data_IF_431029511621
#
_entry.id   IF_431029511621
#
_cell.length_a   1.000
_cell.length_b   1.000
_cell.length_c   1.000
_cell.angle_alpha   90.00
_cell.angle_beta   90.00
_cell.angle_gamma   90.00
#
_symmetry.space_group_name_H-M   'P 1'
#
loop_
_entity.id
_entity.type
_entity.pdbx_description
1 polymer ?
#
# COMPACT_ATOMS: atom_id res chain seq x y z
N UNK A 1 27.82 1.78 -7.43
CA UNK A 1 27.04 1.96 -5.77
C UNK A 1 26.63 0.66 -5.82
N UNK A 2 27.29 0.00 -4.69
CA UNK A 2 26.74 -1.90 -4.26
C UNK A 2 26.29 -2.07 -3.28
N UNK A 3 25.01 -2.33 -3.22
CA UNK A 3 23.92 -2.61 -1.92
C UNK A 3 24.57 -3.14 -0.74
N UNK A 4 25.24 -2.38 0.41
CA UNK A 4 25.52 -2.51 1.61
C UNK A 4 25.54 -1.81 2.62
N UNK A 5 24.80 -0.70 2.95
CA UNK A 5 25.06 0.17 3.88
C UNK A 5 23.82 0.54 4.46
N UNK A 6 22.95 -0.92 4.90
CA UNK A 6 21.89 -1.23 6.01
C UNK A 6 22.51 -1.83 7.47
N UNK A 7 22.76 -1.16 8.20
CA UNK A 7 23.43 -1.65 9.59
C UNK A 7 22.25 -3.01 9.77
N UNK A 8 22.96 -4.03 10.86
CA UNK A 8 22.30 -4.87 10.34
C UNK A 8 21.00 -4.80 11.31
N UNK A 9 19.90 -5.88 11.25
CA UNK A 9 18.94 -5.30 12.42
C UNK A 9 18.98 -6.05 13.79
N UNK A 10 19.14 -5.15 14.82
CA UNK A 10 19.41 -5.68 15.82
C UNK A 10 20.98 -4.48 16.60
N UNK A 11 21.72 -3.91 15.69
CA UNK A 11 22.64 -2.64 16.52
C UNK A 11 20.94 -1.52 17.00
N UNK A 12 21.10 -1.39 18.30
CA UNK A 12 20.65 0.01 19.24
C UNK A 12 21.37 0.97 17.71
N UNK A 13 20.53 1.99 17.23
CA UNK A 13 21.01 2.71 16.71
C UNK A 13 21.26 3.82 17.82
N UNK A 14 22.29 4.09 18.22
CA UNK A 14 22.94 5.31 18.76
C UNK A 14 21.92 6.57 18.29
N UNK A 15 21.45 7.27 18.89
CA UNK A 15 20.31 8.28 18.76
C UNK A 15 20.82 8.99 17.65
N UNK A 16 22.29 9.25 17.11
CA UNK A 16 22.81 10.34 16.48
C UNK A 16 22.43 10.36 15.00
N UNK A 17 22.69 9.17 14.20
CA UNK A 17 22.64 8.79 12.28
C UNK A 17 20.94 9.15 12.50
N UNK A 18 20.01 8.59 12.89
CA UNK A 18 18.79 9.08 13.29
C UNK A 18 18.50 10.47 13.29
N UNK A 19 19.02 11.13 14.15
CA UNK A 19 18.56 12.53 14.40
C UNK A 19 19.35 13.26 13.07
N UNK A 20 20.53 13.04 12.72
CA UNK A 20 21.29 13.93 11.75
C UNK A 20 20.65 13.56 10.73
N UNK A 21 19.91 12.41 9.98
CA UNK A 21 19.43 12.44 8.65
C UNK A 21 18.08 12.82 8.84
N UNK A 22 17.28 12.80 9.95
CA UNK A 22 15.80 14.08 10.62
C UNK A 22 16.19 15.49 10.67
N UNK A 23 17.59 15.86 10.96
CA UNK A 23 18.17 17.22 10.71
C UNK A 23 18.38 17.79 9.12
N UNK A 24 18.46 16.95 8.49
CA UNK A 24 18.92 17.08 6.64
C UNK A 24 18.17 18.12 6.54
N UNK A 25 18.36 18.65 5.41
CA UNK A 25 17.62 19.30 4.85
C UNK A 25 16.61 18.86 3.90
N UNK A 26 17.19 17.97 3.40
CA UNK A 26 16.88 17.05 2.38
C UNK A 26 16.10 15.60 3.19
N UNK A 27 15.72 15.32 4.84
CA UNK A 27 15.67 14.53 5.06
C UNK A 27 15.50 12.67 4.94
N UNK A 28 15.83 11.98 5.47
CA UNK A 28 16.04 10.75 5.45
C UNK A 28 15.36 10.02 4.36
N UNK A 29 15.53 8.29 3.43
CA UNK A 29 14.99 7.49 3.00
C UNK A 29 14.36 6.91 4.39
N UNK A 30 12.87 6.81 4.03
CA UNK A 30 12.06 5.46 4.79
C UNK A 30 11.17 5.25 3.53
N UNK A 31 11.02 3.92 4.20
CA UNK A 31 10.67 2.34 3.99
C UNK A 31 9.49 2.69 4.98
N UNK A 32 8.07 2.34 4.51
CA UNK A 32 7.13 1.91 5.72
C UNK A 32 6.52 0.79 5.09
N UNK A 33 6.58 -0.21 5.99
CA UNK A 33 5.94 -1.57 5.30
C UNK A 33 4.94 -2.08 6.67
N UNK A 34 3.83 -2.72 5.68
CA UNK A 34 2.35 -3.06 6.34
C UNK A 34 1.35 -2.95 5.42
N UNK A 35 0.38 -2.81 6.36
CA UNK A 35 -1.35 -2.46 5.37
C UNK A 35 -2.23 -2.21 6.38
N UNK A 36 -3.02 -2.00 5.86
CA UNK A 36 -4.57 -1.39 6.66
C UNK A 36 -4.54 0.16 6.69
N UNK A 37 -5.32 0.40 7.96
CA UNK A 37 -5.12 2.10 8.46
C UNK A 37 -3.99 1.97 9.13
N UNK A 38 -3.01 1.50 9.67
CA UNK A 38 -1.97 1.75 10.72
C UNK A 38 -0.82 2.17 9.58
N UNK A 39 -0.07 1.50 8.39
CA UNK A 39 0.81 1.89 7.13
C UNK A 39 0.09 3.17 6.33
N UNK A 40 -1.44 3.38 6.39
CA UNK A 40 -2.16 4.81 5.66
C UNK A 40 -1.46 6.13 7.01
N UNK A 41 -1.90 5.96 8.01
CA UNK A 41 -1.11 6.47 9.07
C UNK A 41 0.36 7.58 9.21
N UNK A 42 1.07 5.68 9.03
CA UNK A 42 2.58 5.98 9.59
C UNK A 42 2.72 6.52 8.25
N UNK A 43 2.71 6.38 6.91
CA UNK A 43 2.96 6.98 5.39
C UNK A 43 2.32 8.84 5.73
N UNK A 44 1.34 9.32 5.93
CA UNK A 44 0.89 10.46 6.31
C UNK A 44 1.84 11.14 7.49
N UNK A 45 2.27 10.66 8.44
CA UNK A 45 3.02 10.99 9.16
C UNK A 45 4.72 11.53 8.41
N UNK A 46 5.15 10.39 7.89
CA UNK A 46 6.03 10.33 6.95
C UNK A 46 6.56 11.01 5.86
N UNK A 47 5.57 11.50 5.35
CA UNK A 47 5.98 12.99 4.54
C UNK A 47 5.90 14.16 5.29
N UNK A 48 5.62 13.97 6.13
CA UNK A 48 6.37 15.39 7.28
C UNK A 48 7.90 15.62 7.64
N UNK A 49 8.67 14.67 7.31
CA UNK A 49 10.04 14.57 7.31
C UNK A 49 11.15 13.81 5.84
N UNK A 50 10.46 12.79 5.68
CA UNK A 50 11.14 12.10 5.03
C UNK A 50 11.38 12.52 3.63
N UNK A 51 12.67 12.82 3.35
CA UNK A 51 13.02 13.38 1.50
C UNK A 51 12.89 12.30 0.83
N UNK A 52 12.70 11.14 0.67
CA UNK A 52 11.89 9.71 0.31
C UNK A 52 11.68 9.20 1.32
N UNK A 53 10.23 8.59 0.06
CA UNK A 53 9.13 7.70 1.30
C UNK A 53 8.86 6.50 -0.12
N UNK A 54 8.75 5.70 0.55
CA UNK A 54 7.63 4.17 -0.48
C UNK A 54 7.24 3.36 0.78
N UNK A 55 6.17 2.86 0.28
CA UNK A 55 5.17 2.14 0.65
C UNK A 55 5.02 0.77 0.92
N UNK A 56 5.98 -0.45 1.34
CA UNK A 56 5.66 -1.99 1.04
C UNK A 56 4.83 -2.37 1.77
N UNK A 57 3.31 -2.49 0.29
CA UNK A 57 2.36 -2.80 1.27
C UNK A 57 1.55 -4.64 1.14
N UNK A 58 1.56 -4.98 2.46
CA UNK A 58 0.98 -6.24 2.64
C UNK A 58 -0.13 -6.14 1.08
N UNK A 59 -0.53 -7.58 0.43
CA UNK A 59 -1.45 -7.66 -0.64
C UNK A 59 -2.71 -8.99 -0.18
N UNK A 60 -2.41 -9.70 1.19
CA UNK A 60 -2.89 -11.16 1.69
C UNK A 60 -4.21 -10.46 2.16
N UNK A 61 -5.11 -9.31 2.38
CA UNK A 61 -5.72 -8.48 2.95
C UNK A 61 -6.99 -9.54 2.38
N UNK A 62 -8.26 -10.55 2.63
CA UNK A 62 -9.49 -10.61 2.29
C UNK A 62 -10.74 -10.27 3.06
N UNK A 63 -10.11 -9.08 3.46
CA UNK A 63 -11.85 -8.28 4.23
C UNK A 63 -12.36 -7.60 3.33
N UNK A 64 -13.49 -7.91 2.93
CA UNK A 64 -14.41 -7.10 2.06
C UNK A 64 -15.16 -7.37 1.22
N UNK A 65 -15.10 -6.26 -0.21
CA UNK A 65 -15.85 -6.23 -1.22
C UNK A 65 -14.64 -6.31 -2.22
N UNK A 66 -13.31 -6.03 -1.33
CA UNK A 66 -12.16 -6.38 -2.26
C UNK A 66 -11.65 -8.06 -2.45
N UNK A 67 -12.54 -8.73 -1.25
CA UNK A 67 -12.43 -9.93 -1.99
C UNK A 67 -13.30 -10.96 -2.63
N UNK A 68 -14.16 -10.55 -3.32
CA UNK A 68 -15.19 -10.42 -4.58
C UNK A 68 -15.12 -10.20 -6.07
N UNK A 69 -13.95 -9.19 -5.54
CA UNK A 69 -13.29 -8.93 -7.49
C UNK A 69 -12.39 -9.41 -8.02
N UNK A 70 -11.56 -10.10 -6.81
CA UNK A 70 -10.30 -10.55 -7.44
C UNK A 70 -10.32 -12.57 -7.62
N UNK A 71 -11.11 -13.11 -7.29
CA UNK A 71 -11.24 -14.40 -7.34
C UNK A 71 -10.43 -14.90 -8.90
N UNK A 72 -10.93 -14.47 -10.20
CA UNK A 72 -10.80 -14.56 -11.59
C UNK A 72 -9.25 -13.72 -12.07
N UNK A 73 -8.72 -12.61 -11.07
CA UNK A 73 -8.09 -11.93 -12.53
C UNK A 73 -6.87 -11.51 -11.77
N UNK A 74 -6.01 -12.76 -11.07
CA UNK A 74 -4.78 -12.86 -11.09
C UNK A 74 -4.21 -11.79 -10.53
N UNK A 75 -4.91 -10.72 -9.95
CA UNK A 75 -4.04 -9.74 -9.18
C UNK A 75 -4.03 -9.90 -7.45
N UNK A 76 -3.31 -9.37 -7.07
CA UNK A 76 -2.76 -8.57 -5.65
C UNK A 76 -4.20 -8.38 -5.16
N UNK A 77 -4.89 -8.36 -4.02
CA UNK A 77 -6.37 -7.36 -3.50
C UNK A 77 -6.16 -5.98 -3.38
N UNK A 78 -6.79 -5.01 -3.80
CA UNK A 78 -6.50 -3.67 -4.13
C UNK A 78 -6.46 -3.17 -2.96
N UNK A 79 -6.86 -3.35 -2.07
CA UNK A 79 -7.47 -2.77 -0.99
C UNK A 79 -6.38 -1.90 -0.07
N UNK A 80 -5.43 -2.53 0.41
CA UNK A 80 -4.36 -1.86 1.04
C UNK A 80 -3.67 -1.16 0.17
N UNK A 81 -3.42 -1.70 -0.63
CA UNK A 81 -2.83 -0.62 -2.16
C UNK A 81 -3.27 0.85 -2.11
N UNK A 82 -4.59 0.27 -2.47
CA UNK A 82 -5.72 1.90 -2.14
C UNK A 82 -5.74 2.72 -1.10
N UNK A 83 -5.70 2.35 -0.32
CA UNK A 83 -5.71 3.03 1.11
C UNK A 83 -4.04 3.57 1.09
N UNK A 84 -2.89 3.07 0.70
CA UNK A 84 -1.31 4.10 1.06
C UNK A 84 -1.51 5.03 -0.31
N UNK A 85 -2.18 4.26 -1.77
CA UNK A 85 -2.42 5.39 -2.64
C UNK A 85 -3.02 6.75 -2.60
N UNK A 86 -4.10 6.63 -1.70
CA UNK A 86 -5.07 7.91 -0.89
C UNK A 86 -4.17 8.29 -0.08
N UNK A 87 -3.23 8.02 1.24
CA UNK A 87 -2.52 8.39 1.80
C UNK A 87 -1.52 9.53 1.53
N UNK A 88 -0.52 8.97 0.40
CA UNK A 88 0.49 9.50 0.06
C UNK A 88 0.31 10.75 -1.14
N UNK A 89 -0.69 10.76 -1.48
CA UNK A 89 -2.00 11.83 -2.78
C UNK A 89 -2.27 13.02 -2.21
N UNK A 90 -1.83 13.87 -2.74
CA UNK A 90 -2.32 15.82 -2.06
C UNK A 90 -3.49 15.45 -1.97
N UNK A 91 -4.12 16.36 -1.15
CA UNK A 91 -5.43 17.09 -0.97
C UNK A 91 -5.43 18.33 -1.04
N UNK A 92 -6.51 19.26 -1.90
CA UNK A 92 -7.91 18.52 -2.21
C UNK A 92 -7.70 17.99 -4.25
N UNK A 93 -7.78 16.92 -4.07
CA UNK A 93 -7.92 16.35 -5.35
C UNK A 93 -9.58 15.63 -5.82
N UNK A 94 -9.79 16.23 -7.26
CA UNK A 94 -11.20 15.26 -7.57
C UNK A 94 -10.48 13.60 -7.73
N UNK A 95 -9.17 13.46 -8.29
CA UNK A 95 -9.30 11.58 -8.27
C UNK A 95 -8.78 10.91 -7.02
N UNK A 96 -8.29 11.63 -5.79
CA UNK A 96 -8.40 11.33 -4.57
C UNK A 96 -9.45 10.82 -3.70
N UNK A 97 -11.03 12.32 -4.35
CA UNK A 97 -12.15 11.79 -3.58
C UNK A 97 -12.94 10.38 -4.50
N UNK A 98 -12.35 10.72 -5.76
CA UNK A 98 -12.66 9.41 -6.86
C UNK A 98 -12.36 7.87 -6.22
N UNK A 99 -10.77 7.66 -5.82
CA UNK A 99 -10.43 6.46 -5.16
C UNK A 99 -11.38 6.38 -3.84
N UNK A 100 -10.82 7.30 -2.82
CA UNK A 100 -11.55 7.49 -1.45
C UNK A 100 -13.35 6.66 -1.50
N UNK A 101 -14.11 7.27 -2.83
CA UNK A 101 -15.31 6.68 -2.69
C UNK A 101 -15.67 5.27 -3.17
N UNK A 102 -16.92 5.24 -1.84
CA UNK A 102 -17.52 4.21 -1.80
C UNK A 102 -18.95 3.84 -2.08
N UNK A 103 -19.73 2.83 -2.80
CA UNK A 103 -21.53 3.11 -3.40
C UNK A 103 -21.94 2.27 -2.00
N UNK A 104 -22.82 3.09 -1.73
CA UNK A 104 -24.02 3.01 -0.67
C UNK A 104 -25.26 1.94 -1.47
N UNK A 105 -25.45 2.19 -2.29
CA UNK A 105 -26.34 1.69 -3.07
C UNK A 105 -26.45 0.76 -4.24
N UNK A 106 -26.89 0.50 -4.78
CA UNK A 106 -26.66 -0.74 -6.56
C UNK A 106 -26.70 -1.78 -6.05
N UNK A 107 -26.37 -2.68 -7.52
CA UNK A 107 -25.57 -3.55 -7.88
C UNK A 107 -23.71 -3.67 -7.84
N UNK A 108 -23.72 -2.76 -7.36
CA UNK A 108 -21.91 -2.47 -6.75
C UNK A 108 -21.66 -1.73 -5.60
N UNK A 109 -23.26 -2.43 -4.61
CA UNK A 109 -23.12 -1.44 -3.41
C UNK A 109 -21.87 -2.61 -2.25
N UNK A 110 -21.53 -1.55 -1.64
CA UNK A 110 -20.14 -1.65 -0.09
C UNK A 110 -18.59 -2.21 -1.38
N UNK A 111 -18.71 -1.61 -2.99
CA UNK A 111 -17.39 -1.74 -3.37
C UNK A 111 -17.04 -0.24 -3.25
N UNK A 112 -15.29 -0.39 -2.92
CA UNK A 112 -14.76 1.13 -3.51
C UNK A 112 -14.52 1.81 -5.01
N UNK A 113 -15.08 2.32 -5.64
CA UNK A 113 -14.20 2.80 -7.16
C UNK A 113 -13.21 2.60 -6.92
N UNK A 114 -12.32 3.53 -6.53
CA UNK A 114 -10.72 3.18 -6.58
C UNK A 114 -10.50 1.14 -6.25
N UNK A 115 -11.40 0.66 -6.13
CA UNK A 115 -10.94 -0.55 -6.39
C UNK A 115 -11.15 -1.47 -7.57
N UNK A 116 -12.02 -0.51 -8.26
CA UNK A 116 -12.75 -1.11 -9.51
C UNK A 116 -11.73 -0.23 -10.55
N UNK A 117 -11.46 0.86 -9.86
CA UNK A 117 -10.00 1.89 -11.23
C UNK A 117 -9.04 0.49 -11.05
N UNK A 118 -8.39 0.12 -9.68
CA UNK A 118 -7.24 -0.34 -10.00
C UNK A 118 -7.29 -1.75 -10.76
N UNK A 119 -8.63 -2.45 -10.89
CA UNK A 119 -8.79 -3.58 -11.48
C UNK A 119 -9.18 -3.20 -12.63
N UNK A 120 -9.44 -2.34 -13.08
CA UNK A 120 -9.34 -1.65 -14.85
C UNK A 120 -8.32 -1.46 -15.10
N UNK A 121 -7.30 -0.61 -14.44
CA UNK A 121 -5.93 -0.11 -14.92
C UNK A 121 -4.98 -1.40 -14.79
N UNK A 122 -5.32 -2.39 -13.78
CA UNK A 122 -4.48 -3.77 -14.56
C UNK A 122 -4.81 -4.48 -15.93
N UNK A 123 -5.98 -4.19 -15.99
CA UNK A 123 -6.66 -5.02 -17.35
C UNK A 123 -6.59 -3.94 -18.54
N UNK A 124 -5.98 -3.17 -18.12
CA UNK A 124 -5.89 -2.18 -19.29
C UNK A 124 -4.32 -2.11 -19.71
N UNK A 125 -3.74 -2.06 -18.76
CA UNK A 125 -2.46 -1.76 -18.79
C UNK A 125 -1.31 -3.10 -19.42
N UNK A 126 -2.47 -4.22 -18.83
CA UNK A 126 -1.71 -5.98 -18.73
C UNK A 126 -0.86 -6.44 -17.97
N UNK A 127 -0.85 -5.32 -16.32
CA UNK A 127 -0.11 -5.92 -15.28
C UNK A 127 -0.37 -5.05 -14.27
N UNK A 128 -0.40 -5.82 -13.18
CA UNK A 128 -0.54 -5.21 -11.92
C UNK A 128 0.26 -4.13 -11.74
N UNK A 129 1.51 -4.22 -11.46
CA UNK A 129 2.51 -3.11 -11.73
C UNK A 129 2.57 -2.05 -12.40
N UNK A 130 2.05 -2.20 -13.74
CA UNK A 130 1.51 -0.97 -14.74
C UNK A 130 0.57 -0.41 -14.29
N UNK A 131 -0.31 -0.90 -14.03
CA UNK A 131 -1.57 -0.32 -13.54
C UNK A 131 -1.60 0.55 -12.01
N UNK A 132 -0.83 -0.04 -11.18
CA UNK A 132 -0.25 1.05 -10.22
C UNK A 132 0.62 1.82 -10.16
N UNK A 133 1.12 1.95 -11.32
CA UNK A 133 2.12 3.10 -11.18
C UNK A 133 1.06 4.19 -12.50
N UNK A 134 0.02 3.60 -13.48
CA UNK A 134 -0.93 4.59 -13.83
C UNK A 134 -1.41 5.36 -12.83
N UNK A 135 -2.16 4.28 -11.63
CA UNK A 135 -2.52 5.03 -10.23
C UNK A 135 -1.86 5.65 -9.62
N UNK A 136 -1.16 5.66 -9.37
CA UNK A 136 0.22 6.76 -8.70
C UNK A 136 0.05 7.86 -9.98
N UNK A 137 0.08 8.06 -10.79
CA UNK A 137 0.00 9.00 -11.56
C UNK A 137 -0.94 9.50 -11.86
N UNK A 138 -1.86 9.35 -12.33
CA UNK A 138 -3.46 9.67 -11.68
C UNK A 138 -4.02 10.53 -10.41
N UNK A 139 -3.19 10.11 -9.14
CA UNK A 139 -3.55 10.43 -7.62
C UNK A 139 -2.45 11.37 -7.36
N UNK A 140 -1.30 11.42 -8.05
CA UNK A 140 -0.02 12.34 -7.86
C UNK A 140 0.49 12.13 -6.81
N UNK A 141 0.82 10.72 -6.64
CA UNK A 141 1.20 10.60 -5.07
C UNK A 141 2.57 10.68 -4.87
N UNK A 142 3.12 10.96 -3.88
CA UNK A 142 4.47 11.54 -3.33
C UNK A 142 5.05 10.26 -2.86
N UNK A 143 6.55 9.59 -3.38
CA UNK A 143 6.83 8.62 -3.54
C UNK A 143 6.43 7.69 -3.92
N UNK A 144 6.87 6.22 -3.71
CA UNK A 144 6.11 5.29 -4.35
C UNK A 144 5.23 3.94 -3.23
N UNK A 145 4.32 3.38 -3.73
CA UNK A 145 3.32 2.24 -3.39
C UNK A 145 4.27 1.04 -4.11
N UNK A 146 4.45 -0.30 -3.43
CA UNK A 146 5.36 -1.16 -3.89
C UNK A 146 4.09 -2.15 -2.89
N UNK A 147 3.56 -3.04 -3.97
CA UNK A 147 3.49 -4.35 -3.52
C UNK A 147 4.27 -5.36 -2.83
N UNK A 148 4.00 -5.88 -1.63
CA UNK A 148 4.59 -7.24 -1.05
C UNK A 148 4.69 -8.64 -2.36
N UNK A 149 3.29 -8.68 -2.86
CA UNK A 149 3.43 -9.60 -3.79
C UNK A 149 2.79 -9.41 -4.92
N UNK A 150 3.21 -9.75 -6.66
CA UNK A 150 2.31 -9.02 -7.66
C UNK A 150 1.36 -10.16 -8.04
N UNK A 151 1.64 -11.49 -7.43
CA UNK A 151 0.22 -12.60 -7.41
C UNK A 151 -0.26 -12.48 -6.27
N UNK A 152 -1.45 -12.93 -6.24
CA UNK A 152 -2.36 -13.35 -4.95
C UNK A 152 -2.08 -13.96 -3.95
N UNK A 153 -1.92 -13.52 -3.06
CA UNK A 153 -1.43 -14.74 -2.14
C UNK A 153 -2.43 -15.07 -0.91
N UNK A 154 -2.30 -15.73 0.08
CA UNK A 154 -2.96 -16.21 1.05
C UNK A 154 -2.31 -16.13 2.59
N UNK A 155 -2.93 -15.83 3.61
CA UNK A 155 -2.55 -15.70 5.12
C UNK A 155 -2.87 -16.63 5.62
N UNK A 156 -1.57 -17.62 5.79
CA UNK A 156 -2.47 -18.75 6.27
C UNK A 156 -1.80 -18.46 8.04
N UNK A 157 -2.07 -18.99 9.59
CA UNK A 157 -1.39 -19.29 11.15
C UNK A 157 -1.99 -21.01 11.25
N UNK A 158 -0.81 -21.12 12.28
CA UNK A 158 -0.98 -22.06 12.78
C UNK A 158 -0.91 -21.82 14.34
N UNK A 159 -1.74 -22.21 14.62
CA UNK A 159 -2.54 -22.25 15.99
C UNK A 159 -2.73 -23.70 16.06
N UNK A 160 -2.17 -24.22 17.61
CA UNK A 160 -1.90 -25.37 18.33
C UNK A 160 -1.89 -26.66 17.36
N UNK A 161 -0.85 -26.35 16.44
CA UNK A 161 -1.20 -27.21 15.73
C UNK A 161 -2.11 -27.60 13.84
N UNK A 162 -3.06 -26.46 14.31
CA UNK A 162 -4.50 -26.56 12.93
C UNK A 162 -4.01 -25.28 12.32
N UNK A 163 -4.05 -25.40 11.02
CA UNK A 163 -4.19 -24.31 10.01
C UNK A 163 -5.26 -23.41 10.03
N UNK A 164 -4.70 -22.65 9.94
CA UNK A 164 -6.13 -21.69 9.72
C UNK A 164 -5.83 -20.55 8.56
N UNK A 165 -7.04 -20.40 7.63
CA UNK A 165 -6.77 -19.87 6.27
C UNK A 165 -7.38 -18.80 6.35
N UNK A 166 -7.09 -17.31 5.93
CA UNK A 166 -7.47 -16.16 5.94
C UNK A 166 -6.98 -14.93 7.00
N UNK A 167 -7.52 -13.59 6.69
CA UNK A 167 -7.36 -12.43 7.70
C UNK A 167 -8.59 -12.22 8.38
N UNK A 168 -9.72 -13.24 8.20
CA UNK A 168 -10.92 -13.03 8.44
C UNK A 168 -11.57 -14.21 8.90
N UNK A 169 -10.89 -15.10 9.78
CA UNK A 169 -11.76 -16.24 10.00
C UNK A 169 -12.27 -16.28 11.96
#
# INVERSE_FOLDING_TARGET
MTAGDFPPLGVELEPDPLMQALSSSEGPSVVAVGGGHGLAQAVVACQRYAGALSALVTVADDGGSSGRLVPDLDMPAPGDIRRCLIAMSPEPTTWRRLFDFRFDSSDVAGHSLGNLLLVALHQIEGSFEDGLLAAERLLGTVGSVIPAALERVRLEAVVDGSVVEGQVN
#
